data_IF_178813682447
#
_entry.id   IF_178813682447
#
_cell.length_a   1.000
_cell.length_b   1.000
_cell.length_c   1.000
_cell.angle_alpha   90.00
_cell.angle_beta   90.00
_cell.angle_gamma   90.00
#
_symmetry.space_group_name_H-M   'P 1'
#
loop_
_entity.id
_entity.type
_entity.pdbx_description
1 polymer ?
#
# COMPACT_ATOMS: atom_id res chain seq x y z
N UNK A 1 -5.65 8.68 19.30
CA UNK A 1 -4.55 8.48 18.93
C UNK A 1 -4.96 7.02 18.60
N UNK A 2 -4.03 6.41 16.93
CA UNK A 2 -4.05 5.03 17.01
C UNK A 2 -2.73 4.56 17.01
N UNK A 3 -3.06 2.88 18.12
CA UNK A 3 -1.08 2.46 18.16
C UNK A 3 -0.81 1.93 16.98
N UNK A 4 -1.29 1.69 15.92
CA UNK A 4 -1.42 0.26 15.27
C UNK A 4 -2.68 0.70 13.88
N UNK A 5 -1.94 1.36 12.82
CA UNK A 5 -2.61 1.15 11.21
C UNK A 5 -1.81 1.09 10.29
N UNK A 6 -1.86 0.27 9.41
CA UNK A 6 -1.58 -0.15 8.14
C UNK A 6 -2.21 -0.32 6.94
N UNK A 7 -1.85 -0.41 5.81
CA UNK A 7 -2.95 -0.68 4.61
C UNK A 7 -2.17 -1.82 3.91
N UNK A 8 -2.57 -2.75 3.55
CA UNK A 8 -1.85 -3.51 2.42
C UNK A 8 -1.08 -3.74 1.12
N UNK A 9 0.25 -3.46 1.15
CA UNK A 9 1.18 -2.85 0.46
C UNK A 9 1.90 -4.33 -0.68
N UNK A 10 2.00 -3.83 -1.96
CA UNK A 10 2.89 -4.53 -2.82
C UNK A 10 4.77 -3.80 -3.14
N UNK A 11 5.60 -4.02 -3.37
CA UNK A 11 6.69 -3.57 -3.25
C UNK A 11 6.82 -3.46 -4.72
N UNK A 12 8.11 -2.89 -5.04
CA UNK A 12 8.04 -2.69 -6.78
C UNK A 12 8.69 -4.28 -7.40
N UNK A 13 8.65 -3.86 -8.70
CA UNK A 13 9.61 -5.51 -9.48
C UNK A 13 10.62 -6.01 -8.78
N UNK A 14 11.76 -4.84 -8.85
CA UNK A 14 12.92 -5.30 -8.89
C UNK A 14 12.85 -5.90 -6.95
N UNK A 15 12.30 -5.39 -6.48
CA UNK A 15 12.48 -5.83 -4.56
C UNK A 15 11.40 -7.13 -5.21
N UNK A 16 10.58 -7.21 -5.24
CA UNK A 16 10.17 -8.89 -5.40
C UNK A 16 10.96 -9.78 -6.16
N UNK A 17 11.42 -9.18 -7.23
CA UNK A 17 12.77 -10.20 -7.69
C UNK A 17 13.93 -10.72 -7.22
N UNK A 18 14.24 -9.52 -6.21
CA UNK A 18 15.08 -9.57 -4.97
C UNK A 18 14.83 -10.69 -3.64
N UNK A 19 13.35 -11.11 -3.55
CA UNK A 19 13.42 -12.11 -3.07
C UNK A 19 13.00 -13.58 -3.45
N UNK A 20 12.61 -13.46 -4.68
CA UNK A 20 12.33 -14.87 -5.07
C UNK A 20 12.68 -14.49 -6.45
N UNK A 21 12.84 -16.05 -7.18
CA UNK A 21 12.85 -16.28 -8.27
C UNK A 21 11.20 -15.65 -9.39
N UNK A 22 11.37 -15.42 -10.66
CA UNK A 22 10.97 -14.77 -11.96
C UNK A 22 9.73 -15.77 -12.22
N UNK A 23 9.75 -17.06 -11.97
CA UNK A 23 9.25 -17.97 -12.09
C UNK A 23 8.00 -18.55 -10.89
N UNK A 24 8.75 -17.96 -9.72
CA UNK A 24 7.79 -17.83 -8.56
C UNK A 24 7.25 -16.54 -8.61
N UNK A 25 7.60 -15.84 -9.21
CA UNK A 25 6.89 -14.60 -8.87
C UNK A 25 5.59 -13.96 -10.07
N UNK A 26 6.11 -14.93 -10.98
CA UNK A 26 4.49 -14.79 -12.10
C UNK A 26 4.83 -15.79 -12.66
N UNK A 27 2.91 -16.60 -12.94
CA UNK A 27 1.84 -16.18 -12.08
C UNK A 27 2.78 -16.66 -10.43
N UNK A 28 1.50 -15.89 -9.95
CA UNK A 28 2.12 -15.76 -8.46
C UNK A 28 2.01 -17.55 -7.76
N UNK A 29 2.66 -17.79 -7.19
CA UNK A 29 3.32 -18.92 -6.47
C UNK A 29 2.64 -19.41 -4.98
N UNK A 30 3.59 -20.36 -4.71
CA UNK A 30 3.34 -20.77 -3.10
C UNK A 30 4.46 -19.84 -2.33
N UNK A 31 5.72 -19.98 -3.17
CA UNK A 31 6.74 -19.01 -2.71
C UNK A 31 5.99 -17.86 -2.74
N UNK A 32 5.40 -16.86 -2.99
CA UNK A 32 5.04 -15.79 -3.11
C UNK A 32 4.10 -15.76 -1.96
N UNK A 33 3.28 -16.83 -1.74
CA UNK A 33 2.41 -16.79 -0.18
C UNK A 33 3.78 -16.93 0.98
N UNK A 34 4.41 -17.32 0.75
CA UNK A 34 5.30 -17.42 1.61
C UNK A 34 6.27 -16.06 2.32
N UNK A 35 6.31 -14.69 1.42
CA UNK A 35 6.78 -13.72 1.29
C UNK A 35 5.59 -13.14 2.22
N UNK A 36 4.41 -13.76 1.35
CA UNK A 36 3.15 -12.57 2.13
C UNK A 36 2.17 -13.18 2.26
N UNK A 37 2.17 -13.39 3.63
CA UNK A 37 1.82 -14.22 4.68
C UNK A 37 0.41 -13.66 5.11
N UNK A 38 -0.04 -12.54 4.62
CA UNK A 38 -1.72 -12.19 4.58
C UNK A 38 -2.51 -11.98 3.30
N UNK A 39 -1.72 -12.83 2.02
CA UNK A 39 -2.49 -12.42 1.32
C UNK A 39 -3.22 -11.47 0.14
N UNK A 40 -2.06 -10.19 0.67
CA UNK A 40 -2.56 -8.89 0.28
C UNK A 40 -2.59 -8.54 -1.00
N UNK A 41 -1.91 -9.37 -2.00
CA UNK A 41 -1.87 -9.41 -3.72
C UNK A 41 -3.09 -9.79 -4.06
N UNK A 42 -3.58 -10.65 -3.53
CA UNK A 42 -5.21 -10.62 -3.90
C UNK A 42 -6.44 -9.70 -4.00
N UNK A 43 -6.53 -8.75 -2.82
CA UNK A 43 -7.01 -7.48 -2.84
C UNK A 43 -6.04 -6.47 -4.01
N UNK A 44 -5.22 -6.82 -4.17
CA UNK A 44 -4.69 -5.80 -4.87
C UNK A 44 -4.79 -6.23 -6.24
N UNK A 45 -5.20 -7.54 -6.81
CA UNK A 45 -5.68 -8.35 -8.07
C UNK A 45 -7.03 -7.78 -8.56
N UNK A 46 -7.88 -7.84 -7.33
CA UNK A 46 -9.24 -7.25 -7.70
C UNK A 46 -9.51 -6.00 -7.88
N UNK A 47 -8.51 -5.18 -6.97
CA UNK A 47 -8.35 -3.80 -7.24
C UNK A 47 -7.88 -3.29 -8.59
N UNK A 48 -6.74 -3.98 -9.20
CA UNK A 48 -6.11 -3.50 -9.99
C UNK A 48 -7.63 -4.03 -11.57
N UNK A 49 -7.93 -5.47 -11.79
CA UNK A 49 -8.47 -5.56 -12.31
C UNK A 49 -10.00 -4.96 -12.65
N UNK A 50 -10.07 -4.39 -11.55
CA UNK A 50 -11.40 -3.41 -11.85
C UNK A 50 -11.17 -2.03 -12.24
N UNK A 51 -10.17 -1.54 -11.53
CA UNK A 51 -9.08 -0.34 -12.36
C UNK A 51 -8.67 -0.01 -13.57
N UNK A 52 -8.28 -1.03 -13.88
CA UNK A 52 -6.86 -0.82 -14.99
C UNK A 52 -6.47 -2.16 -15.77
N UNK A 53 -7.54 -2.75 -15.63
CA UNK A 53 -7.82 -3.74 -16.41
C UNK A 53 -6.54 -5.17 -15.69
N UNK A 54 -6.84 -6.94 -15.84
CA UNK A 54 -5.99 -7.73 -15.95
C UNK A 54 -4.48 -7.45 -15.81
N UNK A 55 -3.75 -7.40 -14.84
CA UNK A 55 -2.05 -7.79 -15.29
C UNK A 55 -1.72 -8.49 -15.93
N UNK A 56 -1.16 -8.68 -17.21
CA UNK A 56 -0.46 -9.33 -18.14
C UNK A 56 0.82 -9.99 -17.59
N UNK A 57 1.67 -9.51 -16.90
CA UNK A 57 3.35 -9.97 -15.97
C UNK A 57 3.48 -9.59 -14.98
N UNK A 58 4.61 -10.06 -14.11
CA UNK A 58 5.00 -9.02 -13.39
C UNK A 58 5.41 -7.84 -13.02
N UNK A 59 5.82 -6.93 -14.29
CA UNK A 59 5.86 -5.93 -13.94
C UNK A 59 5.11 -5.18 -14.19
N UNK A 60 3.52 -5.46 -15.01
CA UNK A 60 2.56 -4.57 -15.27
C UNK A 60 1.56 -4.26 -14.10
N UNK A 61 1.63 -5.49 -13.14
CA UNK A 61 1.09 -5.86 -11.94
C UNK A 61 1.77 -5.20 -10.69
N UNK A 62 3.18 -5.14 -11.10
CA UNK A 62 3.76 -4.33 -10.16
C UNK A 62 3.58 -2.50 -9.93
N UNK A 63 3.53 -2.02 -11.42
CA UNK A 63 3.30 -0.85 -12.03
C UNK A 63 2.29 -0.35 -11.42
N UNK A 64 0.87 -1.18 -11.67
CA UNK A 64 -0.52 -0.63 -11.61
C UNK A 64 -0.70 -1.09 -9.93
N UNK A 65 0.12 -1.86 -9.02
CA UNK A 65 0.05 -1.54 -7.42
C UNK A 65 0.70 -1.09 -6.53
N UNK A 66 1.93 -0.10 -7.03
CA UNK A 66 2.06 1.07 -7.07
C UNK A 66 1.39 2.15 -7.40
N UNK A 67 0.02 2.63 -7.84
CA UNK A 67 -0.61 3.02 -8.05
C UNK A 67 -1.66 2.86 -6.53
N UNK A 68 -2.29 1.59 -6.43
CA UNK A 68 -3.09 1.17 -5.41
C UNK A 68 -2.76 1.76 -4.56
N UNK A 69 -0.86 1.08 -4.13
CA UNK A 69 -0.29 1.61 -3.23
C UNK A 69 -0.25 2.80 -2.57
N UNK A 70 -0.06 4.01 -3.20
CA UNK A 70 -0.07 5.67 -3.58
C UNK A 70 -1.01 5.75 -2.59
N UNK A 71 -2.79 5.67 -3.73
CA UNK A 71 -3.38 5.78 -3.43
C UNK A 71 -4.52 5.55 -1.79
N UNK A 72 -4.21 3.92 -1.53
CA UNK A 72 -4.56 3.77 -0.52
C UNK A 72 -4.09 3.83 1.09
N UNK A 73 -2.62 3.95 0.94
CA UNK A 73 -1.86 5.04 1.94
C UNK A 73 -1.80 6.24 2.17
N UNK A 74 -1.95 7.08 0.91
CA UNK A 74 -2.73 8.25 0.93
C UNK A 74 -4.04 8.47 1.27
N UNK A 75 -4.90 7.63 1.09
CA UNK A 75 -6.28 8.27 1.63
C UNK A 75 -6.33 7.48 3.24
N UNK A 76 -5.49 6.78 3.69
CA UNK A 76 -5.74 6.50 4.83
C UNK A 76 -4.94 7.56 5.84
N UNK A 77 -3.82 7.94 5.81
CA UNK A 77 -3.54 9.60 6.04
C UNK A 77 -4.52 10.30 5.93
N UNK A 78 -5.12 11.13 5.17
CA UNK A 78 -6.05 11.47 4.65
C UNK A 78 -7.30 11.76 5.92
N UNK A 79 -7.65 10.46 6.08
CA UNK A 79 -8.73 10.26 7.00
C UNK A 79 -8.19 10.59 8.41
N UNK A 80 -7.03 10.18 8.86
CA UNK A 80 -6.67 10.63 10.12
C UNK A 80 -6.61 12.29 10.18
N UNK A 81 -5.87 12.54 8.99
CA UNK A 81 -6.20 14.25 9.02
C UNK A 81 -6.87 14.88 9.04
N UNK A 82 -8.18 14.23 8.29
CA UNK A 82 -9.84 15.24 8.59
C UNK A 82 -10.13 15.39 9.63
N UNK A 83 -9.36 14.47 10.81
CA UNK A 83 -9.83 14.69 12.34
C UNK A 83 -9.36 15.27 13.28
N UNK A 84 -7.89 15.33 12.64
CA UNK A 84 -7.08 16.16 13.66
C UNK A 84 -7.23 18.19 13.91
N UNK A 85 -7.83 18.04 15.18
CA UNK A 85 -7.02 17.90 16.34
C UNK A 85 -8.25 17.61 17.03
N UNK A 86 -9.33 17.29 16.76
CA UNK A 86 -10.47 17.06 17.24
C UNK A 86 -10.69 16.03 18.10
N UNK A 87 -11.08 14.60 17.30
CA UNK A 87 -10.88 13.45 17.82
C UNK A 87 -9.22 12.63 17.25
N UNK A 88 -8.68 13.23 16.50
CA UNK A 88 -7.66 12.30 16.34
C UNK A 88 -6.26 13.35 16.59
N UNK A 89 -4.94 12.55 17.46
CA UNK A 89 -4.10 13.47 17.44
C UNK A 89 -2.89 12.85 16.72
N UNK A 90 -2.82 12.03 16.22
CA UNK A 90 -1.58 10.90 15.55
C UNK A 90 -2.10 9.54 15.37
N UNK A 91 -1.27 8.91 14.64
CA UNK A 91 -1.21 7.43 14.44
C UNK A 91 0.35 6.64 14.39
N UNK A 92 0.45 5.37 14.48
CA UNK A 92 1.77 4.83 14.63
C UNK A 92 1.09 3.52 13.29
N UNK A 93 2.57 3.86 12.54
CA UNK A 93 2.69 3.28 11.21
C UNK A 93 2.55 1.59 11.69
N UNK A 94 1.49 0.76 11.34
CA UNK A 94 1.71 -0.60 11.71
C UNK A 94 1.81 -1.41 9.71
N UNK A 95 3.11 -1.33 9.13
CA UNK A 95 4.39 -0.77 9.34
C UNK A 95 5.43 -0.57 8.91
N UNK A 96 6.42 0.58 9.19
CA UNK A 96 7.52 1.05 8.26
C UNK A 96 8.11 0.43 7.23
N UNK A 97 9.02 -0.59 7.69
CA UNK A 97 9.99 -1.69 7.05
C UNK A 97 9.56 -2.73 7.36
N UNK A 98 10.02 -4.24 7.03
CA UNK A 98 9.68 -5.76 7.32
C UNK A 98 11.43 -6.23 8.00
N UNK A 99 10.98 -6.87 8.84
CA UNK A 99 12.49 -7.40 9.82
C UNK A 99 12.78 -8.49 8.55
N UNK A 100 12.79 -8.96 7.80
CA UNK A 100 13.39 -10.08 6.85
C UNK A 100 12.42 -9.85 5.42
N UNK A 101 12.85 -10.41 4.40
CA UNK A 101 12.41 -10.02 2.66
C UNK A 101 10.82 -10.33 2.80
N UNK A 102 9.68 -9.96 3.58
CA UNK A 102 8.52 -10.09 3.30
C UNK A 102 7.86 -8.58 2.58
N UNK A 103 6.42 -9.22 2.31
CA UNK A 103 5.56 -7.91 1.76
C UNK A 103 4.11 -8.14 2.49
N UNK A 104 3.69 -7.46 3.44
CA UNK A 104 2.07 -6.87 3.24
C UNK A 104 1.70 -5.72 3.42
N UNK A 105 2.41 -4.70 4.48
CA UNK A 105 1.81 -3.51 5.11
C UNK A 105 2.85 -2.53 5.16
N UNK A 106 4.10 -2.47 4.36
CA UNK A 106 5.15 -1.60 4.78
C UNK A 106 4.83 -0.53 3.74
N UNK A 107 5.57 0.87 4.41
CA UNK A 107 6.13 1.97 2.86
C UNK A 107 7.33 1.65 2.33
N UNK A 108 8.60 0.94 3.19
CA UNK A 108 9.48 0.51 2.09
C UNK A 108 9.84 -1.03 2.69
N UNK A 109 10.06 -1.39 0.97
CA UNK A 109 10.75 -2.48 0.79
C UNK A 109 11.76 -3.31 1.76
N UNK A 110 11.94 -4.50 1.73
CA UNK A 110 12.66 -5.29 2.82
C UNK A 110 14.56 -4.80 2.57
N UNK A 111 14.46 -4.25 1.22
CA UNK A 111 16.02 -4.06 0.79
C UNK A 111 16.09 -2.55 0.74
N UNK A 112 15.31 -1.79 1.06
CA UNK A 112 15.11 -0.60 1.59
C UNK A 112 14.64 0.82 0.44
N UNK A 113 13.77 0.11 -0.42
CA UNK A 113 13.79 0.99 -1.89
C UNK A 113 12.09 1.38 -1.44
N UNK A 114 11.73 3.10 -1.68
CA UNK A 114 10.81 3.18 -1.17
C UNK A 114 9.94 3.06 -2.73
N UNK A 115 8.14 2.59 -2.18
CA UNK A 115 7.62 2.64 -3.64
C UNK A 115 6.18 3.19 -3.13
N UNK A 116 5.43 3.12 -3.74
CA UNK A 116 4.31 3.79 -3.55
C UNK A 116 3.65 4.20 -2.72
N UNK A 117 3.65 3.16 -1.46
CA UNK A 117 3.04 3.58 -0.49
C UNK A 117 3.67 4.97 0.43
N UNK A 118 4.52 4.78 0.65
CA UNK A 118 5.82 5.66 1.06
C UNK A 118 5.33 7.45 -0.04
N UNK A 119 5.47 7.26 -0.54
CA UNK A 119 4.69 8.40 -1.46
C UNK A 119 3.51 9.00 -1.42
N UNK A 120 2.60 8.27 -0.61
CA UNK A 120 0.85 8.05 -0.73
C UNK A 120 1.30 8.87 0.65
N UNK A 121 2.06 8.10 1.62
CA UNK A 121 1.91 8.33 3.01
C UNK A 121 2.62 10.16 2.86
N UNK A 122 3.68 10.24 2.38
CA UNK A 122 4.70 11.44 2.20
C UNK A 122 3.49 12.56 1.90
N UNK A 123 2.87 12.36 0.32
CA UNK A 123 1.66 13.50 0.03
C UNK A 123 0.49 13.76 1.36
N UNK A 124 0.38 12.81 1.90
CA UNK A 124 -0.62 13.05 2.28
C UNK A 124 -0.42 14.25 3.96
N UNK A 125 0.94 14.20 4.39
CA UNK A 125 1.94 14.62 5.12
C UNK A 125 2.10 15.62 5.10
N UNK A 126 2.54 16.25 4.37
CA UNK A 126 2.50 17.34 3.44
C UNK A 126 1.97 18.77 4.44
N UNK A 127 3.04 19.79 4.95
CA UNK A 127 2.75 21.00 6.01
C UNK A 127 1.52 21.82 5.65
N UNK A 128 1.66 21.98 4.03
CA UNK A 128 0.04 22.54 3.60
C UNK A 128 -0.63 21.50 2.63
N UNK A 129 -1.56 21.17 2.59
CA UNK A 129 -2.26 20.23 2.05
C UNK A 129 -3.71 20.49 1.95
N UNK A 130 -4.30 19.56 0.62
CA UNK A 130 -5.70 19.95 0.11
C UNK A 130 -5.83 18.49 0.02
N UNK A 131 -7.30 18.06 0.52
CA UNK A 131 -7.67 16.87 0.72
C UNK A 131 -9.14 17.08 0.24
N UNK A 132 -9.79 15.76 -0.02
CA UNK A 132 -11.14 15.44 0.30
C UNK A 132 -11.94 14.43 0.69
N UNK A 133 -12.74 15.00 1.81
CA UNK A 133 -13.53 14.11 3.29
C UNK A 133 -14.22 13.52 2.36
N UNK A 134 -14.14 12.03 2.04
CA UNK A 134 -15.25 11.23 1.67
C UNK A 134 -16.58 11.38 2.56
N UNK A 135 -16.22 11.29 3.70
CA UNK A 135 -17.65 10.80 5.46
C UNK A 135 -17.94 12.28 4.84
N UNK A 136 -18.23 13.55 4.61
CA UNK A 136 -18.95 14.36 4.58
C UNK A 136 -19.86 14.52 3.53
N UNK A 137 -19.43 13.28 2.21
CA UNK A 137 -20.26 13.41 0.95
C UNK A 137 -21.44 12.33 1.45
N UNK A 138 -21.40 11.34 2.25
CA UNK A 138 -22.25 10.55 2.56
C UNK A 138 -23.23 10.82 3.51
N UNK A 139 -23.04 12.27 4.02
CA UNK A 139 -24.18 12.62 4.39
C UNK A 139 -25.10 14.28 3.46
N UNK A 140 -24.69 14.37 2.46
CA UNK A 140 -25.52 14.74 1.30
C UNK A 140 -26.27 14.19 0.41
N UNK A 141 -26.37 13.02 0.76
CA UNK A 141 -27.33 11.85 0.03
C UNK A 141 -28.36 11.53 0.58
#
# INVERSE_FOLDING_TARGET
FNTEQGSTSIPTEESILAMMDVKDAWPISDVWYYHDLHGGQREFMEAIDRKYGKPTDLKDFSRKAQIVNYDSHRAMMEAWNSKMWNSTSGLLLWMSHPAWPSMVWQIYSWDYETFGSFYGCRKACEPIHIQKNLDEIGSLA
#
